data_IF_275628959160
#
_entry.id   IF_275628959160
#
_cell.length_a   1.000
_cell.length_b   1.000
_cell.length_c   1.000
_cell.angle_alpha   90.00
_cell.angle_beta   90.00
_cell.angle_gamma   90.00
#
_symmetry.space_group_name_H-M   'P 1'
#
loop_
_entity.id
_entity.type
_entity.pdbx_description
1 polymer ?
#
# COMPACT_ATOMS: atom_id res chain seq x y z
N UNK A 1 4.07 -26.68 -11.33
CA UNK A 1 2.93 -26.49 -9.99
C UNK A 1 4.13 -25.88 -8.80
N UNK A 2 5.07 -27.23 -8.12
CA UNK A 2 5.57 -26.83 -7.27
C UNK A 2 6.41 -25.47 -7.09
N UNK A 3 6.97 -25.55 -8.11
CA UNK A 3 8.00 -24.64 -8.39
C UNK A 3 7.38 -23.25 -8.58
N UNK A 4 5.65 -23.09 -8.88
CA UNK A 4 4.77 -22.22 -9.19
C UNK A 4 4.28 -21.67 -7.75
N UNK A 5 4.43 -22.78 -7.03
CA UNK A 5 3.62 -22.10 -5.43
C UNK A 5 5.07 -22.09 -4.35
N UNK A 6 5.97 -21.87 -4.74
CA UNK A 6 7.41 -21.74 -3.94
C UNK A 6 7.66 -19.89 -4.42
N UNK A 7 7.38 -20.28 -5.76
CA UNK A 7 6.96 -18.52 -6.43
C UNK A 7 6.30 -17.23 -5.81
N UNK A 8 4.98 -18.27 -5.60
CA UNK A 8 4.13 -17.50 -5.04
C UNK A 8 4.12 -17.60 -3.32
N UNK A 9 4.48 -18.38 -2.62
CA UNK A 9 5.41 -17.85 -1.13
C UNK A 9 6.44 -16.73 -1.33
N UNK A 10 7.12 -16.82 -2.25
CA UNK A 10 8.13 -15.40 -2.41
C UNK A 10 7.83 -14.04 -2.51
N UNK A 11 6.59 -14.37 -3.27
CA UNK A 11 6.10 -12.98 -3.67
C UNK A 11 4.77 -12.72 -2.74
N UNK A 12 4.19 -13.10 -1.93
CA UNK A 12 3.48 -13.27 -0.87
C UNK A 12 4.41 -12.20 0.07
N UNK A 13 5.31 -13.03 0.59
CA UNK A 13 6.65 -12.84 1.43
C UNK A 13 6.61 -11.29 0.98
N UNK A 14 7.31 -10.92 -0.25
CA UNK A 14 7.56 -9.03 -0.91
C UNK A 14 6.26 -8.63 -0.80
N UNK A 15 5.39 -9.17 -0.64
CA UNK A 15 3.55 -8.27 -0.51
C UNK A 15 3.39 -7.56 0.37
N UNK A 16 3.61 -8.81 1.43
CA UNK A 16 3.79 -8.36 3.08
C UNK A 16 4.41 -7.51 3.64
N UNK A 17 5.80 -7.79 3.24
CA UNK A 17 6.73 -6.91 3.66
C UNK A 17 6.08 -5.44 3.28
N UNK A 18 6.40 -5.53 2.44
CA UNK A 18 6.66 -3.75 1.71
C UNK A 18 5.57 -3.23 1.19
N UNK A 19 3.70 -3.69 1.59
CA UNK A 19 2.64 -3.16 1.26
C UNK A 19 2.65 -2.14 2.41
N UNK A 20 2.90 -2.24 3.98
CA UNK A 20 3.17 -1.56 4.65
C UNK A 20 4.37 -0.59 4.96
N UNK A 21 5.38 -0.82 4.69
CA UNK A 21 6.57 -0.12 4.71
C UNK A 21 6.47 0.72 3.74
N UNK A 22 6.47 1.93 3.85
CA UNK A 22 6.37 3.66 2.46
C UNK A 22 7.45 3.22 1.74
N UNK A 23 7.75 1.74 1.03
CA UNK A 23 8.89 1.07 0.02
C UNK A 23 8.49 0.80 -1.62
N UNK A 24 7.18 0.88 -1.67
CA UNK A 24 6.32 0.37 -2.84
C UNK A 24 6.50 -0.66 -2.97
N UNK A 25 5.19 -1.16 -2.80
CA UNK A 25 5.32 -3.03 -3.06
C UNK A 25 5.28 -3.33 -4.56
N UNK A 26 4.38 -2.72 -5.46
CA UNK A 26 4.50 -2.39 -6.98
C UNK A 26 5.60 -2.55 -7.09
N UNK A 27 6.83 -1.53 -7.01
CA UNK A 27 7.98 -1.35 -7.30
C UNK A 27 8.90 -2.76 -7.13
N UNK A 28 8.66 -2.93 -6.01
CA UNK A 28 9.42 -4.79 -5.63
C UNK A 28 8.89 -5.84 -6.60
N UNK A 29 7.61 -6.13 -6.38
CA UNK A 29 7.58 -7.14 -7.16
C UNK A 29 7.35 -6.79 -8.66
N UNK A 30 7.55 -5.45 -9.45
CA UNK A 30 8.23 -5.69 -10.73
C UNK A 30 9.60 -6.17 -10.95
N UNK A 31 10.50 -5.74 -10.08
CA UNK A 31 12.07 -5.99 -9.68
C UNK A 31 12.06 -7.57 -9.57
N UNK A 32 10.90 -7.79 -8.52
CA UNK A 32 11.27 -9.62 -8.36
C UNK A 32 11.02 -10.68 -9.68
N UNK A 33 9.90 -9.93 -10.37
CA UNK A 33 9.22 -10.85 -11.67
C UNK A 33 10.16 -10.71 -12.57
N UNK A 34 11.00 -9.83 -12.73
CA UNK A 34 12.31 -9.48 -13.95
C UNK A 34 13.38 -10.96 -13.79
N UNK A 35 13.77 -11.40 -13.04
CA UNK A 35 14.15 -12.61 -12.28
C UNK A 35 13.51 -13.84 -12.43
N UNK A 36 12.32 -13.61 -11.53
CA UNK A 36 11.57 -14.92 -10.69
C UNK A 36 9.99 -14.59 -11.82
N UNK A 37 9.98 -14.90 -13.30
CA UNK A 37 8.50 -14.34 -13.59
C UNK A 37 7.74 -16.26 -13.35
N UNK A 38 6.28 -16.07 -12.65
CA UNK A 38 5.54 -16.88 -13.20
C UNK A 38 4.91 -16.94 -14.52
N UNK A 39 4.99 -18.48 -14.76
CA UNK A 39 5.25 -19.39 -15.83
C UNK A 39 3.23 -19.38 -15.94
N UNK A 40 2.47 -18.28 -16.11
CA UNK A 40 1.13 -17.69 -16.23
C UNK A 40 0.93 -16.78 -17.59
N UNK A 41 -0.46 -16.21 -17.63
CA UNK A 41 -1.12 -15.15 -18.67
C UNK A 41 -0.55 -13.97 -18.45
N UNK A 42 -0.09 -12.88 -18.68
CA UNK A 42 -0.01 -11.61 -18.35
C UNK A 42 -1.06 -11.01 -17.86
N UNK A 43 -2.37 -11.18 -18.33
CA UNK A 43 -3.05 -10.83 -17.75
C UNK A 43 -3.96 -11.59 -15.94
N UNK A 44 -3.38 -12.81 -16.03
CA UNK A 44 -3.34 -13.26 -14.54
C UNK A 44 -2.42 -13.04 -13.99
N UNK A 45 -0.99 -12.29 -14.35
CA UNK A 45 -0.11 -11.83 -13.42
C UNK A 45 -0.68 -10.38 -13.35
N UNK A 46 -0.89 -9.44 -13.96
CA UNK A 46 -1.61 -8.49 -13.69
C UNK A 46 -2.76 -8.38 -12.58
N UNK A 47 -3.40 -9.19 -12.75
CA UNK A 47 -4.68 -9.45 -11.83
C UNK A 47 -4.06 -10.13 -10.13
N UNK A 48 -2.96 -10.94 -10.18
CA UNK A 48 -2.70 -11.74 -9.02
C UNK A 48 -1.89 -10.67 -8.30
N UNK A 49 -0.78 -9.37 -8.99
CA UNK A 49 -0.36 -8.66 -8.18
C UNK A 49 -0.79 -7.75 -7.62
N UNK A 50 -2.20 -7.44 -7.57
CA UNK A 50 -3.57 -6.44 -6.98
C UNK A 50 -4.41 -7.49 -6.45
N UNK A 51 -4.23 -8.62 -6.63
CA UNK A 51 -5.47 -9.36 -5.67
C UNK A 51 -4.78 -9.83 -4.58
N UNK A 52 -3.37 -10.40 -4.46
CA UNK A 52 -2.64 -10.59 -3.03
C UNK A 52 -2.69 -9.36 -2.28
N UNK A 53 -2.55 -8.32 -2.27
CA UNK A 53 -3.03 -6.99 -1.63
C UNK A 53 -4.02 -7.90 -0.55
N UNK A 54 -5.31 -8.20 -1.45
CA UNK A 54 -6.11 -8.66 -0.35
C UNK A 54 -5.98 -9.28 0.60
N UNK A 55 -4.79 -10.31 0.69
CA UNK A 55 -4.09 -10.80 1.77
C UNK A 55 -3.07 -10.13 2.72
N UNK A 56 -3.02 -9.66 2.58
CA UNK A 56 -2.19 -8.37 3.66
C UNK A 56 -2.99 -7.63 4.22
N UNK A 57 -4.47 -6.94 3.52
CA UNK A 57 -4.79 -5.61 4.15
C UNK A 57 -5.90 -6.85 5.03
N UNK A 58 -6.50 -8.17 4.79
CA UNK A 58 -6.89 -8.80 6.06
C UNK A 58 -5.76 -9.05 7.42
N UNK A 59 -4.56 -8.54 7.89
CA UNK A 59 -4.17 -8.62 9.03
C UNK A 59 -4.00 -7.05 9.41
N UNK A 60 -4.69 -5.81 8.80
CA UNK A 60 -5.02 -5.26 9.34
C UNK A 60 -6.24 -5.35 10.55
N UNK A 61 -7.25 -5.99 9.35
CA UNK A 61 -8.65 -5.78 9.83
C UNK A 61 -8.57 -7.17 11.10
N UNK A 62 -7.61 -7.99 11.27
CA UNK A 62 -7.18 -9.26 12.70
C UNK A 62 -6.74 -7.94 13.41
N UNK A 63 -5.50 -6.70 12.99
CA UNK A 63 -4.98 -6.90 14.14
C UNK A 63 -5.46 -5.63 15.26
N UNK A 64 -6.48 -5.03 14.09
CA UNK A 64 -7.27 -3.61 14.34
C UNK A 64 -8.51 -4.09 14.98
N UNK A 65 -9.08 -5.30 14.58
CA UNK A 65 -10.14 -5.71 14.68
C UNK A 65 -11.04 -5.01 16.21
N UNK A 66 -10.91 -5.16 17.32
CA UNK A 66 -11.25 -4.60 17.97
C UNK A 66 -11.90 -3.05 17.75
N UNK A 67 -11.16 -2.13 17.47
CA UNK A 67 -10.92 -0.77 17.11
C UNK A 67 -11.54 -0.84 16.07
N UNK A 68 -11.77 -1.29 14.90
CA UNK A 68 -12.36 -1.16 13.83
C UNK A 68 -13.75 -1.33 13.76
N UNK A 69 -14.35 -2.65 14.36
CA UNK A 69 -15.87 -3.53 14.71
C UNK A 69 -16.58 -2.27 15.91
N UNK A 70 -17.40 -1.70 15.08
CA UNK A 70 -18.56 -0.70 16.18
C UNK A 70 -19.67 -1.78 16.84
N UNK A 71 -19.27 -2.53 16.55
CA UNK A 71 -20.59 -3.88 17.46
C UNK A 71 -19.76 -4.56 18.20
N UNK A 72 -18.00 -4.10 18.45
CA UNK A 72 -17.53 -5.34 19.29
C UNK A 72 -18.12 -5.24 20.76
N UNK A 73 -18.62 -6.25 21.63
CA UNK A 73 -19.13 -6.18 22.86
C UNK A 73 -17.85 -5.31 24.01
N UNK A 74 -18.87 -4.39 24.72
CA UNK A 74 -18.35 -4.30 25.62
C UNK A 74 -17.76 -2.57 25.45
N UNK A 75 -17.79 -2.07 24.01
CA UNK A 75 -18.21 -0.81 23.85
C UNK A 75 -18.68 0.13 24.66
N UNK A 76 -18.42 1.32 25.08
CA UNK A 76 -19.44 2.59 24.95
C UNK A 76 -19.84 2.95 24.26
N UNK A 77 -21.15 3.48 24.36
CA UNK A 77 -21.52 4.70 23.56
C UNK A 77 -20.95 5.92 22.22
N UNK A 78 -19.92 6.41 23.48
CA UNK A 78 -18.75 7.00 23.12
C UNK A 78 -17.56 6.20 22.15
N UNK A 79 -17.43 4.99 22.58
CA UNK A 79 -16.17 4.22 21.16
C UNK A 79 -17.08 4.25 19.84
N UNK A 80 -18.10 3.29 20.34
CA UNK A 80 -19.10 3.37 18.95
C UNK A 80 -18.93 4.46 18.45
N UNK A 81 -19.46 5.83 18.50
CA UNK A 81 -19.65 7.03 17.93
C UNK A 81 -18.23 7.40 17.14
N UNK A 82 -17.32 7.40 18.08
CA UNK A 82 -15.50 7.49 17.24
C UNK A 82 -15.43 6.15 16.62
N UNK A 83 -15.71 5.53 16.55
CA UNK A 83 -15.57 3.95 15.43
C UNK A 83 -16.18 4.29 14.34
N UNK A 84 -17.61 5.22 14.19
CA UNK A 84 -18.36 5.44 13.04
C UNK A 84 -17.49 6.47 12.76
N UNK A 85 -17.31 7.64 13.58
CA UNK A 85 -16.54 8.87 12.39
C UNK A 85 -15.40 8.65 12.19
N UNK A 86 -14.35 7.46 13.02
CA UNK A 86 -13.21 6.98 12.09
C UNK A 86 -13.89 6.38 10.69
N UNK A 87 -14.45 5.54 10.69
CA UNK A 87 -15.19 5.06 9.47
C UNK A 87 -15.90 6.22 8.44
N UNK A 88 -16.57 6.92 8.54
CA UNK A 88 -16.71 8.41 8.22
C UNK A 88 -15.56 9.16 7.33
N UNK A 89 -14.81 9.50 8.36
CA UNK A 89 -13.08 10.34 7.72
C UNK A 89 -12.54 9.18 6.82
N UNK A 90 -12.63 7.32 6.88
CA UNK A 90 -11.72 6.91 6.10
C UNK A 90 -12.47 6.73 4.93
N UNK A 91 -13.96 6.82 4.61
CA UNK A 91 -14.74 7.06 3.36
C UNK A 91 -14.52 7.98 2.50
N UNK A 92 -14.37 8.99 3.31
CA UNK A 92 -14.30 10.49 3.13
C UNK A 92 -13.15 10.90 2.57
N UNK A 93 -12.25 9.65 2.96
CA UNK A 93 -10.76 10.02 2.36
C UNK A 93 -10.85 9.66 0.97
N UNK A 94 -11.49 8.23 0.84
CA UNK A 94 -11.24 7.62 -0.90
C UNK A 94 -12.20 8.17 -1.56
N UNK A 95 -12.58 9.54 -1.46
CA UNK A 95 -13.60 9.87 -2.56
C UNK A 95 -12.83 10.47 -3.67
N UNK A 96 -11.78 11.43 -2.77
CA UNK A 96 -10.49 11.89 -3.77
C UNK A 96 -9.98 10.96 -5.12
N UNK A 97 -9.71 9.43 -4.75
CA UNK A 97 -9.20 8.48 -5.58
C UNK A 97 -9.85 7.75 -5.95
N UNK A 98 -11.28 7.52 -5.93
CA UNK A 98 -12.83 7.05 -6.93
C UNK A 98 -12.92 8.01 -8.05
N UNK A 99 -13.00 9.64 -7.51
CA UNK A 99 -13.53 10.54 -8.53
C UNK A 99 -11.88 10.95 -9.01
N UNK A 100 -10.60 10.80 -9.13
CA UNK A 100 -9.73 10.65 -10.15
C UNK A 100 -8.79 9.61 -10.24
N UNK A 101 -8.44 8.91 -9.53
CA UNK A 101 -7.55 7.80 -9.85
C UNK A 101 -8.20 6.02 -10.30
N UNK A 102 -9.29 6.21 -9.94
CA UNK A 102 -9.83 5.09 -10.78
C UNK A 102 -10.31 5.51 -12.05
N UNK A 103 -10.86 6.63 -12.79
CA UNK A 103 -10.85 6.80 -14.17
C UNK A 103 -10.19 6.92 -15.29
N UNK A 104 -8.60 7.64 -14.49
CA UNK A 104 -7.13 7.53 -15.00
C UNK A 104 -6.40 6.17 -14.97
N UNK A 105 -6.82 5.30 -14.24
CA UNK A 105 -6.06 4.17 -13.92
C UNK A 105 -4.71 3.73 -14.93
N UNK A 106 -6.04 3.47 -16.06
CA UNK A 106 -5.53 2.40 -17.23
C UNK A 106 -4.65 3.66 -18.11
N UNK A 107 -4.75 4.55 -18.26
CA UNK A 107 -3.74 5.78 -18.98
C UNK A 107 -2.69 5.77 -18.22
N UNK A 108 -3.01 5.76 -16.75
CA UNK A 108 -1.49 5.55 -15.64
C UNK A 108 -0.65 4.09 -16.29
N UNK A 109 -1.34 3.38 -15.64
CA UNK A 109 -0.71 2.39 -16.41
C UNK A 109 -0.15 1.97 -17.35
N UNK A 110 -0.84 2.30 -18.18
CA UNK A 110 0.22 1.85 -19.88
C UNK A 110 1.10 3.31 -19.73
N UNK A 111 1.25 4.21 -19.25
CA UNK A 111 2.80 5.11 -19.42
C UNK A 111 3.35 5.03 -18.25
N UNK A 112 2.78 4.22 -17.08
CA UNK A 112 4.06 4.46 -16.28
C UNK A 112 4.12 3.32 -15.66
N UNK A 113 3.88 2.44 -15.56
CA UNK A 113 3.96 1.11 -15.13
C UNK A 113 5.21 0.13 -16.08
N UNK A 114 6.17 0.70 -15.87
CA UNK A 114 7.53 0.05 -16.40
C UNK A 114 8.60 0.83 -15.36
N UNK A 115 9.49 0.24 -15.59
CA UNK A 115 10.92 -0.08 -15.01
C UNK A 115 11.30 1.52 -14.34
N UNK A 116 11.76 2.58 -15.03
CA UNK A 116 12.34 3.78 -15.40
C UNK A 116 11.19 5.04 -14.71
N UNK A 117 10.07 4.55 -15.15
CA UNK A 117 9.03 5.65 -14.03
C UNK A 117 9.06 5.57 -12.56
N UNK A 118 9.34 3.96 -12.83
CA UNK A 118 8.68 3.16 -10.75
C UNK A 118 10.43 3.94 -10.32
N UNK A 119 11.33 3.63 -10.75
CA UNK A 119 12.40 4.53 -10.16
C UNK A 119 12.74 5.87 -10.23
N UNK A 120 12.34 6.22 -10.82
CA UNK A 120 11.85 7.84 -11.06
C UNK A 120 11.51 7.98 -9.44
N UNK A 121 10.07 7.69 -9.39
CA UNK A 121 9.46 7.81 -8.18
C UNK A 121 9.78 7.26 -7.18
N UNK A 122 10.62 6.24 -7.07
CA UNK A 122 11.09 5.69 -6.04
C UNK A 122 11.76 6.92 -5.68
N UNK A 123 12.83 7.40 -6.44
CA UNK A 123 13.91 8.30 -5.74
C UNK A 123 13.42 9.77 -5.15
N UNK A 124 12.28 10.06 -6.15
CA UNK A 124 11.62 11.48 -5.31
C UNK A 124 10.93 11.01 -4.31
N UNK A 125 9.94 10.24 -4.16
CA UNK A 125 9.50 9.99 -2.86
C UNK A 125 10.16 9.75 -1.71
N UNK A 126 11.52 9.16 -2.30
CA UNK A 126 12.44 8.73 -1.08
C UNK A 126 13.30 10.31 -0.82
N UNK A 127 13.12 11.38 -1.57
CA UNK A 127 13.93 12.54 -1.48
C UNK A 127 12.70 13.22 0.06
N UNK A 128 11.63 13.08 -0.52
CA UNK A 128 10.53 13.81 0.02
C UNK A 128 10.30 13.32 1.39
N UNK A 129 10.35 11.89 1.84
CA UNK A 129 10.24 12.03 2.98
C UNK A 129 11.76 12.26 3.84
N UNK A 130 12.77 12.58 3.33
CA UNK A 130 13.85 12.91 4.09
C UNK A 130 13.97 14.27 4.24
N UNK A 131 13.41 14.82 3.21
CA UNK A 131 12.91 16.81 3.55
C UNK A 131 12.07 16.71 4.23
N UNK A 132 11.06 16.14 4.15
CA UNK A 132 9.67 16.37 5.50
C UNK A 132 9.90 15.78 6.75
N UNK A 133 10.74 14.42 7.09
CA UNK A 133 11.02 14.23 8.02
C UNK A 133 12.36 15.07 8.83
N UNK A 134 13.10 15.76 8.56
CA UNK A 134 14.33 16.83 8.40
C UNK A 134 13.24 18.25 8.61
N UNK A 135 12.32 18.63 7.96
CA UNK A 135 11.63 20.00 8.21
C UNK A 135 10.99 19.73 9.52
N UNK A 136 9.63 18.46 9.73
CA UNK A 136 9.39 18.40 10.93
C UNK A 136 9.90 17.97 12.33
N UNK A 137 10.87 17.76 11.89
CA UNK A 137 12.55 17.21 13.41
C UNK A 137 11.60 17.92 14.58
N UNK A 138 11.80 18.96 14.60
CA UNK A 138 11.33 19.82 15.89
C UNK A 138 10.16 20.21 15.96
N UNK A 139 9.29 20.10 15.07
CA UNK A 139 7.69 20.47 14.78
C UNK A 139 6.64 19.73 15.79
N UNK A 140 6.08 19.87 17.37
CA UNK A 140 5.33 19.38 17.77
C UNK A 140 3.88 19.19 16.42
N UNK A 141 3.43 17.76 16.86
CA UNK A 141 2.50 17.55 15.88
C UNK A 141 0.55 17.73 16.42
N UNK A 142 0.12 18.06 15.82
CA UNK A 142 -1.07 19.14 15.95
C UNK A 142 -2.11 17.69 16.89
N UNK A 143 -2.05 16.94 15.69
CA UNK A 143 -2.96 15.19 15.91
C UNK A 143 -1.96 14.55 16.06
N UNK A 144 -2.24 14.45 17.69
CA UNK A 144 -1.78 13.03 18.51
C UNK A 144 -2.88 11.89 18.25
N UNK A 145 -4.04 12.09 18.19
CA UNK A 145 -4.99 10.82 18.32
C UNK A 145 -6.12 11.20 17.25
N UNK A 146 -6.45 9.92 16.72
CA UNK A 146 -7.11 9.49 15.49
C UNK A 146 -8.63 10.28 15.70
N UNK A 147 -9.11 9.85 17.19
CA UNK A 147 -10.32 10.77 17.46
C UNK A 147 -10.59 12.11 16.89
N UNK A 148 -9.38 12.61 17.42
CA UNK A 148 -8.68 14.37 17.73
C UNK A 148 -8.88 14.62 16.06
N UNK A 149 -8.39 13.91 14.91
CA UNK A 149 -8.37 13.78 13.14
C UNK A 149 -9.78 14.74 12.51
N UNK A 150 -9.51 15.66 12.09
CA UNK A 150 -10.85 16.54 11.32
C UNK A 150 -11.08 15.30 9.80
N UNK A 151 -12.46 15.95 9.90
CA UNK A 151 -12.91 15.78 8.59
C UNK A 151 -11.79 16.19 7.40
N UNK A 152 -11.45 17.66 7.66
CA UNK A 152 -10.77 18.34 6.59
C UNK A 152 -9.10 17.30 6.34
N UNK A 153 -8.60 17.30 7.59
CA UNK A 153 -7.73 16.58 7.25
C UNK A 153 -7.61 14.91 6.33
N UNK A 154 -8.95 14.39 6.98
CA UNK A 154 -8.76 13.12 6.44
C UNK A 154 -9.08 12.97 4.79
N UNK A 155 -9.82 13.77 4.60
CA UNK A 155 -9.91 14.00 3.07
C UNK A 155 -8.91 14.87 2.23
N UNK A 156 -8.15 15.51 2.87
CA UNK A 156 -6.33 15.92 2.31
C UNK A 156 -5.62 15.05 2.35
N UNK A 157 -5.68 13.71 3.16
CA UNK A 157 -4.80 12.83 3.31
C UNK A 157 -5.16 11.80 2.14
N UNK A 158 -6.65 11.46 2.03
CA UNK A 158 -7.02 11.33 0.84
C UNK A 158 -6.82 12.00 -0.84
N UNK A 159 -6.56 12.93 -0.73
CA UNK A 159 -5.74 14.39 -1.68
C UNK A 159 -4.74 13.62 -2.07
N UNK A 160 -4.09 13.25 -0.81
CA UNK A 160 -2.11 12.69 -1.31
C UNK A 160 -2.00 11.32 -1.55
N UNK A 161 -3.52 10.54 -1.16
CA UNK A 161 -3.45 9.03 -1.49
C UNK A 161 -3.79 8.92 -3.68
N UNK A 162 -4.21 9.73 -4.31
CA UNK A 162 -4.23 9.73 -5.43
C UNK A 162 -3.04 10.28 -6.05
N UNK A 163 -1.79 10.69 -5.33
CA UNK A 163 -0.25 10.54 -6.11
C UNK A 163 -0.01 8.92 -6.29
N UNK A 164 -0.49 8.31 -5.09
CA UNK A 164 -0.28 6.24 -5.68
C UNK A 164 -1.04 5.83 -7.10
N UNK A 165 -1.48 6.76 -8.04
CA UNK A 165 -1.83 6.69 -9.09
C UNK A 165 -0.47 6.17 -10.03
N UNK A 166 0.67 7.06 -9.82
CA UNK A 166 1.54 6.48 -10.23
C UNK A 166 2.42 5.67 -9.65
N UNK A 167 2.86 4.47 -10.27
CA UNK A 167 3.45 3.35 -10.32
C UNK A 167 4.63 4.06 -9.22
N UNK A 168 5.33 2.87 -8.18
CA UNK A 168 6.50 3.54 -7.72
C UNK A 168 6.31 4.38 -6.53
N UNK A 169 5.05 5.36 -6.58
CA UNK A 169 4.60 6.15 -5.55
C UNK A 169 4.35 5.38 -4.18
N UNK A 170 4.10 4.34 -4.01
CA UNK A 170 3.43 3.99 -2.91
C UNK A 170 1.97 4.48 -2.57
N UNK A 171 1.12 3.72 -2.28
CA UNK A 171 -0.15 3.99 -1.64
C UNK A 171 0.37 4.68 0.24
N UNK A 172 0.93 3.73 0.69
CA UNK A 172 1.12 4.20 2.19
C UNK A 172 2.35 5.42 2.05
N UNK A 173 3.22 5.49 1.12
CA UNK A 173 3.88 6.00 1.28
C UNK A 173 3.30 8.20 1.00
N UNK A 174 2.64 7.98 -0.15
CA UNK A 174 1.80 9.01 -0.21
C UNK A 174 0.55 9.49 1.21
N UNK A 175 -0.01 8.95 1.74
CA UNK A 175 -0.71 8.96 2.71
C UNK A 175 -0.08 9.33 3.71
N UNK A 176 1.14 8.67 4.12
CA UNK A 176 1.80 8.78 5.29
C UNK A 176 2.32 10.37 5.36
N UNK A 177 3.20 10.55 3.88
CA UNK A 177 3.69 12.40 3.73
C UNK A 177 2.76 13.27 3.98
N UNK A 178 1.43 12.82 3.36
CA UNK A 178 0.56 13.72 3.65
C UNK A 178 -0.12 14.11 4.80
N UNK A 179 -0.11 13.05 5.58
CA UNK A 179 -0.62 13.50 6.73
C UNK A 179 0.74 13.63 7.84
N UNK A 180 1.55 13.62 7.59
CA UNK A 180 2.56 14.25 8.68
C UNK A 180 2.78 16.01 8.24
N UNK A 181 2.61 16.11 7.05
CA UNK A 181 2.79 17.47 6.19
C UNK A 181 1.33 18.23 6.73
N UNK A 182 0.06 17.75 6.67
CA UNK A 182 -1.02 18.30 7.73
C UNK A 182 -1.04 18.41 9.41
N UNK A 183 0.19 17.83 9.68
CA UNK A 183 0.48 18.12 10.83
C UNK A 183 0.18 16.72 11.83
N UNK A 184 -0.30 15.33 11.75
CA UNK A 184 -0.76 14.75 12.33
C UNK A 184 1.33 13.97 12.51
N UNK A 185 0.56 12.98 13.83
CA UNK A 185 2.22 12.16 14.55
C UNK A 185 2.35 10.91 13.60
N UNK A 186 3.11 10.55 13.83
CA UNK A 186 3.80 9.18 12.98
C UNK A 186 2.93 7.94 12.82
N UNK A 187 2.64 7.88 14.24
CA UNK A 187 1.53 6.98 14.77
C UNK A 187 0.30 7.13 13.87
N UNK A 188 -0.27 8.33 14.29
CA UNK A 188 -1.75 8.69 13.79
C UNK A 188 -1.62 8.78 12.28
N UNK A 189 -0.43 8.74 11.47
CA UNK A 189 -0.06 8.85 10.11
C UNK A 189 0.02 7.10 9.71
N UNK A 190 0.53 6.42 10.56
CA UNK A 190 0.24 4.84 9.78
C UNK A 190 -0.55 4.65 10.57
N UNK A 191 -0.94 4.64 11.55
CA UNK A 191 -2.77 3.75 11.67
C UNK A 191 -3.80 4.56 10.87
N UNK A 192 -3.95 5.82 10.45
CA UNK A 192 -5.16 5.89 9.39
C UNK A 192 -4.64 5.99 7.75
N UNK A 193 -3.55 5.28 7.46
CA UNK A 193 -2.98 5.07 5.94
C UNK A 193 -3.13 3.67 6.02
N UNK A 194 -3.05 2.56 7.31
CA UNK A 194 -3.76 1.36 7.19
C UNK A 194 -5.26 1.17 7.40
N UNK A 195 -6.30 1.89 8.00
CA UNK A 195 -7.43 1.80 8.06
C UNK A 195 -7.72 2.45 6.73
N UNK A 196 -7.08 3.47 5.99
CA UNK A 196 -7.63 4.01 4.58
C UNK A 196 -7.65 2.91 3.48
N UNK A 197 -6.59 1.84 4.06
CA UNK A 197 -6.16 1.01 2.96
C UNK A 197 -7.45 -0.19 3.00
N UNK A 198 -7.74 -0.24 3.55
CA UNK A 198 -9.12 -1.01 3.97
C UNK A 198 -10.43 -1.09 2.33
N UNK A 199 -10.67 -0.37 2.37
CA UNK A 199 -11.80 0.16 1.24
C UNK A 199 -11.36 0.49 0.03
N UNK A 200 -9.90 0.94 0.16
CA UNK A 200 -9.19 1.54 -1.29
C UNK A 200 -8.89 -0.20 -1.94
N UNK A 201 -7.89 -1.12 -1.12
CA UNK A 201 -7.54 -2.00 -1.84
C UNK A 201 -8.70 -2.78 -2.20
N UNK A 202 -9.68 -3.71 -0.64
CA UNK A 202 -11.01 -4.24 -1.69
C UNK A 202 -11.27 -3.56 -2.72
N UNK A 203 -11.84 -1.97 -3.15
CA UNK A 203 -12.12 -1.22 -3.73
C UNK A 203 -11.46 -2.04 -5.22
N UNK A 204 -10.16 -1.56 -5.41
CA UNK A 204 -8.97 -1.54 -6.37
C UNK A 204 -9.21 -3.12 -6.98
N UNK A 205 -8.87 -4.15 -5.60
CA UNK A 205 -8.66 -5.37 -5.78
C UNK A 205 -9.83 -6.21 -6.90
N UNK A 206 -11.43 -5.54 -6.34
CA UNK A 206 -12.39 -6.25 -6.95
C UNK A 206 -12.65 -5.74 -7.80
N UNK A 207 -12.04 -4.70 -8.25
CA UNK A 207 -12.55 -3.85 -9.65
C UNK A 207 -11.52 -4.71 -10.59
N UNK A 208 -10.35 -5.07 -10.29
CA UNK A 208 -9.31 -5.68 -11.14
C UNK A 208 -9.93 -7.09 -11.31
N UNK A 209 -10.16 -7.94 -10.16
CA UNK A 209 -10.71 -8.92 -10.29
C UNK A 209 -12.12 -9.29 -11.05
N UNK A 210 -12.91 -8.45 -11.38
CA UNK A 210 -13.98 -8.18 -11.91
C UNK A 210 -13.56 -7.51 -13.37
N UNK A 211 -12.96 -7.12 -13.76
CA UNK A 211 -12.40 -6.78 -15.25
C UNK A 211 -11.84 -8.36 -15.88
N UNK A 212 -10.92 -8.71 -14.62
CA UNK A 212 -10.19 -10.23 -15.32
C UNK A 212 -11.46 -11.00 -16.03
N UNK A 213 -12.29 -11.38 -15.38
CA UNK A 213 -13.44 -12.30 -15.32
C UNK A 213 -14.28 -11.38 -16.49
N UNK A 214 -14.46 -10.48 -17.03
CA UNK A 214 -15.16 -9.86 -17.63
C UNK A 214 -14.62 -9.65 -19.30
N UNK A 215 -13.04 -9.37 -19.27
CA UNK A 215 -12.46 -10.08 -20.55
C UNK A 215 -12.07 -11.34 -20.76
N UNK A 216 -13.27 -12.55 -20.41
CA UNK A 216 -12.98 -13.76 -20.56
C UNK A 216 -12.47 -14.34 -19.89
N UNK A 217 -11.47 -14.05 -19.21
CA UNK A 217 -10.52 -14.99 -18.60
C UNK A 217 -11.27 -15.68 -17.47
N UNK A 218 -10.58 -16.61 -17.07
CA UNK A 218 -11.04 -17.79 -16.01
C UNK A 218 -9.34 -18.43 -14.96
N UNK A 219 -9.89 -18.51 -13.81
CA UNK A 219 -9.32 -19.34 -13.14
C UNK A 219 -8.96 -20.85 -13.45
N UNK A 220 -8.08 -21.49 -13.40
CA UNK A 220 -7.54 -23.11 -13.66
C UNK A 220 -7.21 -22.95 -11.95
N UNK A 221 -6.94 -24.39 -11.43
CA UNK A 221 -7.09 -24.70 -9.92
C UNK A 221 -5.35 -24.32 -9.64
N UNK A 222 -4.68 -24.54 -10.75
CA UNK A 222 -3.19 -23.85 -10.24
C UNK A 222 -2.98 -22.27 -10.06
N UNK A 223 -3.93 -21.68 -11.01
CA UNK A 223 -3.92 -20.26 -10.88
C UNK A 223 -4.23 -19.79 -9.25
N UNK A 224 -5.54 -20.63 -9.05
CA UNK A 224 -6.14 -20.71 -7.42
C UNK A 224 -5.77 -21.29 -6.03
N UNK A 225 -4.50 -21.99 -6.39
CA UNK A 225 -3.99 -22.28 -5.94
C UNK A 225 -2.13 -21.38 -5.61
N UNK A 226 -2.10 -20.70 -6.37
CA UNK A 226 -1.11 -19.61 -6.70
C UNK A 226 -1.44 -18.59 -5.86
N UNK A 227 -2.79 -17.95 -6.40
CA UNK A 227 -2.84 -16.74 -5.49
C UNK A 227 -3.67 -17.17 -3.89
N UNK A 228 -4.26 -18.52 -3.41
CA UNK A 228 -4.67 -18.41 -2.12
C UNK A 228 -2.97 -18.42 -1.60
N UNK A 229 -2.05 -19.25 -2.11
CA UNK A 229 -0.80 -19.16 -0.79
C UNK A 229 -0.39 -18.36 -1.59
N UNK A 230 -0.19 -17.22 -2.08
CA UNK A 230 0.51 -15.86 -1.95
C UNK A 230 -0.09 -14.90 -0.46
N UNK A 231 -1.61 -15.06 -1.40
CA UNK A 231 -2.63 -14.14 -0.17
C UNK A 231 -2.54 -14.79 1.22
N UNK A 232 -2.14 -16.21 1.44
CA UNK A 232 -2.30 -16.99 2.59
C UNK A 232 -0.55 -16.57 3.02
N UNK A 233 0.44 -15.84 2.46
CA UNK A 233 1.58 -15.76 3.12
C UNK A 233 1.65 -14.48 3.09
N UNK A 234 1.33 -13.39 2.32
CA UNK A 234 1.27 -12.07 2.30
C UNK A 234 0.44 -11.34 3.49
N UNK A 235 -0.95 -12.03 3.73
CA UNK A 235 -1.51 -12.12 5.15
C UNK A 235 -0.27 -12.62 6.09
N UNK A 236 -0.19 -13.64 6.40
CA UNK A 236 1.24 -14.21 7.88
C UNK A 236 1.81 -13.33 7.91
N UNK A 237 2.65 -12.68 7.07
CA UNK A 237 3.92 -11.99 6.64
C UNK A 237 3.52 -10.48 7.13
N UNK A 238 2.51 -9.65 6.51
CA UNK A 238 1.91 -8.69 7.00
C UNK A 238 1.16 -8.63 8.87
N UNK A 239 1.00 -9.47 9.26
CA UNK A 239 0.92 -9.75 10.84
C UNK A 239 2.14 -9.59 11.64
N UNK A 240 2.92 -9.91 11.17
CA UNK A 240 4.67 -9.27 11.77
C UNK A 240 4.90 -7.74 11.65
N UNK A 241 4.67 -7.75 9.96
CA UNK A 241 5.18 -6.06 9.82
C UNK A 241 4.66 -4.86 10.54
N UNK A 242 3.42 -4.99 10.06
CA UNK A 242 2.59 -4.41 10.63
C UNK A 242 2.66 -3.90 12.20
N UNK A 243 2.54 -5.03 12.89
CA UNK A 243 2.99 -4.53 14.47
C UNK A 243 4.89 -4.01 14.68
N UNK A 244 5.13 -4.71 13.79
CA UNK A 244 6.80 -3.76 13.37
C UNK A 244 7.07 -2.50 13.42
N UNK A 245 6.36 -2.27 12.47
CA UNK A 245 5.87 -0.32 11.98
C UNK A 245 5.54 0.42 13.13
N UNK A 246 4.49 -0.33 13.61
CA UNK A 246 3.48 0.62 14.46
C UNK A 246 4.39 0.93 15.79
N UNK A 247 5.69 0.00 15.80
CA UNK A 247 6.32 -0.05 17.32
C UNK A 247 7.96 0.67 16.44
N UNK A 248 8.05 0.83 15.30
CA UNK A 248 9.28 1.26 15.07
C UNK A 248 8.58 2.91 14.89
N UNK A 249 7.38 3.14 14.48
CA UNK A 249 7.29 4.76 14.22
C UNK A 249 6.88 5.38 15.60
N UNK A 250 6.65 4.63 16.70
CA UNK A 250 6.46 5.39 18.18
C UNK A 250 8.29 5.58 18.52
N UNK A 251 9.11 5.12 18.23
CA UNK A 251 10.63 6.15 18.27
C UNK A 251 11.18 6.36 17.53
N UNK A 252 11.09 6.19 16.07
CA UNK A 252 11.78 6.02 14.77
C UNK A 252 10.73 7.15 13.77
N UNK A 253 11.61 7.66 13.16
CA UNK A 253 11.31 8.61 11.92
C UNK A 253 10.98 7.73 10.79
N UNK A 254 10.88 8.11 9.83
CA UNK A 254 10.51 7.47 8.10
C UNK A 254 11.82 7.73 7.42
N UNK A 255 12.77 8.25 7.29
CA UNK A 255 13.83 8.87 6.78
C UNK A 255 14.68 7.55 5.92
N UNK A 256 14.61 6.40 7.55
CA UNK A 256 15.29 5.13 6.47
C UNK A 256 14.98 4.78 5.40
N UNK A 257 13.29 4.29 5.00
CA UNK A 257 12.73 4.32 3.96
C UNK A 257 13.22 5.40 2.79
N UNK A 258 12.62 6.53 3.49
CA UNK A 258 13.67 7.54 2.39
C UNK A 258 15.04 6.96 1.34
N UNK A 259 15.91 6.68 2.03
CA UNK A 259 17.46 6.11 1.58
C UNK A 259 17.55 5.26 1.20
N UNK A 260 16.25 4.15 1.46
CA UNK A 260 15.98 2.35 0.56
C UNK A 260 15.37 3.00 -0.50
N UNK A 261 14.34 3.59 0.08
CA UNK A 261 13.95 3.85 -1.74
C UNK A 261 14.51 4.74 -2.63
N UNK A 262 15.68 5.53 -2.31
CA UNK A 262 16.49 6.30 -3.33
C UNK A 262 17.65 5.02 -3.77
N UNK A 263 17.96 4.08 -2.66
CA UNK A 263 19.17 3.34 -3.11
C UNK A 263 18.61 2.35 -4.34
N UNK A 264 17.05 1.76 -3.78
CA UNK A 264 15.80 0.90 -4.59
C UNK A 264 16.08 1.53 -6.16
N UNK A 265 15.89 2.84 -6.26
CA UNK A 265 15.44 3.53 -7.29
C UNK A 265 16.49 3.40 -8.06
N UNK A 266 17.83 4.22 -7.54
CA UNK A 266 18.98 3.87 -8.29
C UNK A 266 19.44 2.70 -9.21
N UNK A 267 19.38 1.61 -7.98
CA UNK A 267 19.49 0.03 -8.59
C UNK A 267 18.78 -0.01 -9.73
N UNK A 268 17.63 0.42 -9.76
CA UNK A 268 16.91 0.61 -11.14
C UNK A 268 17.16 0.86 -12.36
N UNK A 269 17.37 1.95 -12.16
CA UNK A 269 17.59 2.85 -13.03
C UNK A 269 19.53 2.47 -13.68
N UNK A 270 19.92 1.84 -12.92
CA UNK A 270 21.30 1.88 -13.19
C UNK A 270 20.99 0.12 -13.98
N UNK A 271 20.15 -0.50 -13.74
CA UNK A 271 19.78 -2.16 -14.55
C UNK A 271 19.12 -0.99 -15.65
N UNK A 272 18.30 -1.21 -15.43
CA UNK A 272 17.77 -0.54 -16.76
C UNK A 272 18.49 0.22 -18.10
N UNK A 273 19.62 0.78 -17.10
CA UNK A 273 20.21 1.43 -18.62
C UNK A 273 21.26 0.91 -19.07
N UNK A 274 21.26 -0.45 -17.89
CA UNK A 274 22.21 -1.76 -18.48
C UNK A 274 21.87 -2.46 -19.43
N UNK A 275 20.57 -2.79 -19.41
CA UNK A 275 19.37 -3.53 -20.52
C UNK A 275 19.16 -2.99 -21.60
N UNK A 276 19.49 -1.52 -21.78
CA UNK A 276 19.22 -0.95 -22.86
C UNK A 276 20.26 -0.96 -23.41
N UNK A 277 21.46 -0.80 -22.72
CA UNK A 277 22.82 -1.02 -23.79
C UNK A 277 23.23 -2.13 -24.63
N UNK A 278 22.84 -3.34 -23.97
CA UNK A 278 23.01 -5.29 -24.06
C UNK A 278 21.71 -5.61 -24.34
#
# INVERSE_FOLDING_TARGET
>A
MLLELLKAVFLGIIEGVTEWLPVSSTGHLILVQEFMKLNQSASFVEMFNIVIQLGAILAVMTIYFKKLNPFQPGKTKREIQLTWQLWAKVVLACIPSILIAVPLDSWFEAHFNFMVPIAIALIVYGIAFIWIENRNRDVEPQVTDLAKMSYKTAFLIGCFQVLSIVPGTSRSGATILGAIILGTSRTVAADFTFFLGIPTMFGYSGLKAVKYFLDGNSLNLEQGLILLVASLTAYLVSLVVIRFLTDFVKKNDFTVFGYYRIILGTILLVYSFITFLF
#
